data_IF_320595392791
#
_entry.id   IF_320595392791
#
_cell.length_a   1.000
_cell.length_b   1.000
_cell.length_c   1.000
_cell.angle_alpha   90.00
_cell.angle_beta   90.00
_cell.angle_gamma   90.00
#
_symmetry.space_group_name_H-M   'P 1'
#
loop_
_entity.id
_entity.type
_entity.pdbx_description
1 polymer ?
#
# COMPACT_ATOMS: atom_id res chain seq x y z
N UNK A 1 -70.35 -19.76 17.06
CA UNK A 1 -70.85 -20.68 16.06
C UNK A 1 -69.72 -21.12 15.23
N UNK A 2 -68.78 -22.06 15.67
CA UNK A 2 -69.00 -23.65 15.12
C UNK A 2 -69.22 -23.32 13.49
N UNK A 3 -67.94 -23.99 12.81
CA UNK A 3 -67.90 -25.28 12.08
C UNK A 3 -66.43 -25.42 11.64
N UNK A 4 -66.01 -26.66 12.30
CA UNK A 4 -64.71 -26.97 11.58
C UNK A 4 -64.81 -27.69 10.22
N UNK A 5 -64.46 -27.97 9.36
CA UNK A 5 -63.93 -29.30 8.45
C UNK A 5 -62.29 -29.83 8.25
N UNK A 6 -62.45 -30.51 8.35
CA UNK A 6 -61.01 -31.41 7.99
C UNK A 6 -61.21 -32.42 6.72
N UNK A 7 -60.26 -32.31 6.11
CA UNK A 7 -59.90 -33.04 5.19
C UNK A 7 -57.97 -33.29 4.79
N UNK A 8 -57.60 -33.83 5.16
CA UNK A 8 -56.23 -34.78 4.49
C UNK A 8 -56.44 -35.92 3.80
N UNK A 9 -55.68 -36.86 3.25
CA UNK A 9 -54.51 -36.16 2.15
C UNK A 9 -54.24 -37.01 0.70
N UNK A 10 -53.83 -36.80 0.09
CA UNK A 10 -53.22 -37.87 -0.40
C UNK A 10 -52.00 -37.36 -1.84
N UNK A 11 -51.20 -38.63 -1.38
CA UNK A 11 -50.14 -39.20 -1.95
C UNK A 11 -49.43 -39.44 -3.25
N UNK A 12 -48.83 -38.66 -3.94
CA UNK A 12 -48.17 -38.67 -5.51
C UNK A 12 -46.47 -38.53 -5.31
N UNK A 13 -46.26 -40.32 -5.83
CA UNK A 13 -44.91 -40.32 -5.99
C UNK A 13 -43.84 -39.86 -6.64
N UNK A 14 -42.56 -39.09 -6.90
CA UNK A 14 -42.00 -39.35 -8.29
C UNK A 14 -41.55 -38.40 -8.81
N UNK A 15 -40.26 -37.76 -8.12
CA UNK A 15 -38.47 -37.76 -9.61
C UNK A 15 -37.38 -37.20 -7.92
N UNK A 16 -36.92 -37.69 -8.12
CA UNK A 16 -35.77 -38.03 -7.84
C UNK A 16 -34.78 -36.57 -9.06
N UNK A 17 -34.33 -35.24 -8.60
CA UNK A 17 -33.26 -34.90 -9.50
C UNK A 17 -32.69 -34.12 -8.54
N UNK A 18 -31.48 -35.28 -8.76
CA UNK A 18 -30.44 -35.12 -7.98
C UNK A 18 -29.31 -33.93 -8.51
N UNK A 19 -29.40 -32.42 -8.46
CA UNK A 19 -28.86 -31.42 -8.55
C UNK A 19 -27.96 -31.79 -7.77
N UNK A 20 -26.53 -31.82 -8.37
CA UNK A 20 -25.23 -31.83 -8.00
C UNK A 20 -24.82 -30.49 -7.42
N UNK A 21 -24.91 -30.43 -6.03
CA UNK A 21 -23.77 -28.95 -5.36
C UNK A 21 -22.43 -29.18 -5.98
N UNK A 22 -22.07 -28.94 -6.88
CA UNK A 22 -20.31 -28.47 -7.30
C UNK A 22 -19.85 -27.46 -6.40
N UNK A 23 -19.44 -27.71 -5.20
CA UNK A 23 -18.95 -26.74 -4.66
C UNK A 23 -17.63 -26.37 -5.24
N UNK A 24 -17.30 -25.15 -5.42
CA UNK A 24 -16.33 -25.03 -6.40
C UNK A 24 -15.25 -24.44 -5.29
N UNK A 25 -14.34 -25.72 -5.36
CA UNK A 25 -12.99 -25.69 -4.67
C UNK A 25 -12.13 -24.65 -5.40
N UNK A 26 -12.29 -23.39 -4.59
CA UNK A 26 -11.76 -22.35 -4.54
C UNK A 26 -9.99 -22.70 -3.45
N UNK A 27 -9.57 -23.11 -4.94
CA UNK A 27 -7.89 -23.26 -4.79
C UNK A 27 -7.50 -22.19 -3.15
N UNK A 28 -7.21 -22.76 -1.96
CA UNK A 28 -7.05 -21.44 -1.37
C UNK A 28 -5.28 -21.80 -1.62
N UNK A 29 -4.62 -20.09 -1.76
CA UNK A 29 -4.11 -19.83 -2.19
C UNK A 29 -3.42 -20.08 -0.30
N UNK A 30 -2.04 -21.02 -0.65
CA UNK A 30 -1.51 -21.07 0.75
C UNK A 30 -0.56 -19.96 0.94
N UNK A 31 -1.33 -19.40 1.92
CA UNK A 31 -0.16 -17.89 2.40
C UNK A 31 0.96 -18.58 3.29
N UNK A 32 2.16 -18.71 2.60
CA UNK A 32 3.14 -18.80 3.51
C UNK A 32 3.13 -18.96 5.00
N UNK A 33 3.39 -19.47 5.90
CA UNK A 33 3.25 -19.28 6.88
C UNK A 33 4.19 -18.21 7.79
N UNK A 34 3.21 -17.08 7.90
CA UNK A 34 4.23 -15.50 8.35
C UNK A 34 4.64 -15.87 10.05
N UNK A 35 5.68 -15.45 9.96
CA UNK A 35 5.94 -15.32 11.21
C UNK A 35 5.29 -15.35 12.22
N UNK A 36 5.26 -16.67 13.23
CA UNK A 36 4.42 -17.08 13.92
C UNK A 36 5.00 -16.19 15.37
N UNK A 37 5.74 -15.40 15.34
CA UNK A 37 5.85 -14.67 16.55
C UNK A 37 5.38 -13.25 17.35
N UNK A 38 4.34 -12.93 16.78
CA UNK A 38 4.10 -12.01 16.65
C UNK A 38 2.21 -11.91 16.60
N UNK A 39 1.77 -11.98 17.93
CA UNK A 39 0.07 -12.59 18.06
C UNK A 39 -0.97 -10.93 17.56
N UNK A 40 -0.23 -10.32 17.26
CA UNK A 40 -0.94 -9.07 17.29
C UNK A 40 -0.77 -8.68 15.33
N UNK A 41 -0.09 -9.67 14.14
CA UNK A 41 0.18 -8.63 13.59
C UNK A 41 1.49 -7.82 13.34
N UNK A 42 2.31 -7.41 12.28
CA UNK A 42 3.12 -6.54 11.96
C UNK A 42 2.61 -5.23 11.28
N UNK A 43 3.87 -3.57 11.97
CA UNK A 43 3.91 -2.74 10.90
C UNK A 43 5.09 -2.56 10.09
N UNK A 44 5.47 -1.73 9.03
CA UNK A 44 6.37 -2.01 8.03
C UNK A 44 6.60 -0.93 7.45
N UNK A 45 8.02 -0.64 7.43
CA UNK A 45 8.53 0.33 6.55
C UNK A 45 9.31 -0.23 5.27
N UNK A 46 8.97 0.49 4.26
CA UNK A 46 8.71 -0.14 2.69
C UNK A 46 9.49 1.42 1.56
N UNK A 47 10.37 1.81 1.74
CA UNK A 47 11.18 2.54 1.31
C UNK A 47 11.84 1.98 -0.12
N UNK A 48 11.59 2.51 -1.05
CA UNK A 48 11.89 2.27 -2.63
C UNK A 48 13.65 2.52 -2.82
N UNK A 49 14.57 1.95 -2.95
CA UNK A 49 15.93 2.25 -2.76
C UNK A 49 16.60 3.29 -4.03
N UNK A 50 15.56 4.21 -4.24
CA UNK A 50 15.93 5.62 -5.87
C UNK A 50 16.77 6.59 -4.92
N UNK A 51 17.66 6.42 -4.05
CA UNK A 51 18.39 7.18 -2.91
C UNK A 51 18.40 6.89 -1.23
N UNK A 52 19.20 7.60 -0.82
CA UNK A 52 19.20 8.14 0.49
C UNK A 52 17.94 8.40 1.40
N UNK A 53 17.92 7.56 2.26
CA UNK A 53 16.76 8.81 3.05
C UNK A 53 16.55 10.02 3.61
N UNK A 54 15.70 10.94 3.39
CA UNK A 54 15.47 11.92 3.62
C UNK A 54 15.07 12.61 5.34
N UNK A 55 14.69 13.29 5.63
CA UNK A 55 14.08 13.60 6.92
C UNK A 55 12.45 13.45 6.93
N UNK A 56 11.77 13.51 6.33
CA UNK A 56 10.75 13.22 5.57
C UNK A 56 10.71 11.79 5.98
N UNK A 57 11.61 10.68 4.89
CA UNK A 57 11.54 9.61 5.16
C UNK A 57 11.59 8.52 6.70
N UNK A 58 12.70 9.33 7.29
CA UNK A 58 13.09 9.08 8.72
C UNK A 58 12.22 9.71 9.53
N UNK A 59 11.45 10.46 9.48
CA UNK A 59 9.99 11.09 10.37
C UNK A 59 9.18 9.48 10.01
N UNK A 60 8.54 9.42 8.91
CA UNK A 60 7.85 8.27 8.62
C UNK A 60 8.25 6.74 9.17
N UNK A 61 9.36 6.51 8.89
CA UNK A 61 10.19 5.56 9.93
C UNK A 61 9.85 5.48 10.86
N UNK A 62 10.01 6.63 11.73
CA UNK A 62 9.84 6.27 13.55
C UNK A 62 8.35 6.29 13.87
N UNK A 63 7.40 6.83 12.46
CA UNK A 63 6.03 6.65 13.22
C UNK A 63 5.45 5.43 12.87
N UNK A 64 6.34 5.05 11.97
CA UNK A 64 5.69 3.57 11.37
C UNK A 64 6.40 2.09 12.03
N UNK A 65 7.76 2.86 13.06
CA UNK A 65 8.17 1.99 14.08
C UNK A 65 7.72 2.21 15.09
N UNK A 66 7.24 3.21 15.77
CA UNK A 66 6.69 3.88 16.86
C UNK A 66 5.33 2.77 17.04
N UNK A 67 4.28 3.32 16.37
CA UNK A 67 2.79 2.60 16.48
C UNK A 67 2.74 1.27 15.89
N UNK A 68 4.00 0.65 15.54
CA UNK A 68 4.25 -1.01 15.38
C UNK A 68 4.56 -1.53 17.12
N UNK A 69 5.19 -0.91 17.97
CA UNK A 69 6.05 -1.45 19.23
C UNK A 69 5.13 -0.81 20.11
N UNK A 70 4.43 0.52 19.87
CA UNK A 70 3.36 1.02 20.79
C UNK A 70 2.39 -0.29 21.01
N UNK A 71 1.86 -0.76 19.88
CA UNK A 71 0.89 -1.59 19.27
C UNK A 71 0.91 -2.60 19.87
N UNK A 72 2.00 -3.45 20.42
CA UNK A 72 2.73 -4.56 20.28
C UNK A 72 2.68 -5.52 19.37
N UNK A 73 3.21 -4.96 18.00
CA UNK A 73 2.83 -5.35 16.70
C UNK A 73 4.29 -6.08 16.47
N UNK A 74 4.90 -7.16 15.80
CA UNK A 74 6.39 -6.71 14.84
C UNK A 74 6.20 -5.76 14.16
N UNK A 75 7.49 -5.49 13.64
CA UNK A 75 7.61 -4.08 13.16
C UNK A 75 9.01 -4.86 11.75
N UNK A 76 8.45 -5.00 10.70
CA UNK A 76 9.54 -5.46 9.39
C UNK A 76 9.96 -4.38 8.44
N UNK A 77 10.69 -4.92 7.75
CA UNK A 77 11.44 -3.89 6.43
C UNK A 77 11.14 -4.64 5.49
N UNK A 78 10.83 -4.03 4.12
CA UNK A 78 10.98 -4.24 3.13
C UNK A 78 11.54 -3.12 2.05
N UNK A 79 12.51 -3.78 1.10
CA UNK A 79 13.33 -2.29 -0.09
C UNK A 79 12.47 -2.96 -1.40
N UNK A 80 11.39 -1.87 -1.75
CA UNK A 80 10.70 -1.99 -2.95
C UNK A 80 11.44 -1.90 -4.07
N UNK A 81 12.37 -2.41 -4.62
CA UNK A 81 13.54 -2.57 -5.77
C UNK A 81 12.38 -2.75 -7.17
N UNK A 82 11.42 -2.96 -7.15
CA UNK A 82 10.91 -3.03 -8.44
C UNK A 82 10.76 -2.04 -9.78
N UNK A 83 10.82 -0.28 -8.73
CA UNK A 83 11.30 0.31 -9.77
C UNK A 83 12.25 1.34 -9.10
N UNK A 84 12.52 2.21 -10.01
CA UNK A 84 13.96 3.53 -9.49
C UNK A 84 15.28 2.90 -8.35
N UNK A 85 15.73 1.99 -8.55
CA UNK A 85 16.59 1.66 -8.07
C UNK A 85 17.63 2.35 -8.55
N UNK A 86 18.79 2.79 -7.78
CA UNK A 86 19.95 3.08 -7.72
C UNK A 86 20.82 2.34 -6.83
N UNK A 87 22.25 2.01 -7.76
CA UNK A 87 23.28 1.26 -6.66
C UNK A 87 23.36 1.56 -5.40
N UNK A 88 23.24 0.57 -4.40
CA UNK A 88 24.20 0.67 -2.94
C UNK A 88 22.84 1.20 -2.12
N UNK A 89 21.87 2.66 -2.79
CA UNK A 89 20.53 3.06 -2.17
C UNK A 89 19.98 1.72 -0.80
N UNK A 90 19.70 0.75 -1.23
CA UNK A 90 19.19 -0.30 -0.36
C UNK A 90 20.26 -0.60 0.82
N UNK A 91 21.13 -0.65 0.58
CA UNK A 91 22.02 -1.21 2.06
C UNK A 91 22.13 0.21 2.73
N UNK A 92 22.41 1.49 1.71
CA UNK A 92 22.81 2.76 2.79
C UNK A 92 21.09 2.96 3.59
N UNK A 93 19.82 2.75 2.94
CA UNK A 93 19.01 3.20 3.67
C UNK A 93 19.08 2.08 4.90
N UNK A 94 19.30 0.61 4.42
CA UNK A 94 19.00 -0.41 5.94
C UNK A 94 19.94 0.55 7.30
N UNK A 95 21.28 1.38 6.54
CA UNK A 95 22.13 1.47 7.78
C UNK A 95 21.72 2.78 8.13
N UNK A 96 21.15 3.75 7.59
CA UNK A 96 20.40 5.01 8.15
C UNK A 96 19.40 4.97 8.83
N UNK A 97 18.59 3.95 9.01
CA UNK A 97 17.55 2.98 9.86
C UNK A 97 17.93 2.83 11.13
N UNK A 98 19.15 1.36 11.14
CA UNK A 98 20.11 1.39 12.10
C UNK A 98 20.80 2.46 12.89
N UNK A 99 21.21 3.11 12.11
CA UNK A 99 21.95 4.26 12.68
C UNK A 99 21.04 5.79 13.91
N UNK A 100 19.82 5.54 13.08
CA UNK A 100 18.59 6.30 14.05
C UNK A 100 18.25 5.31 15.01
N UNK A 101 18.67 3.87 15.41
CA UNK A 101 17.95 3.25 16.28
C UNK A 101 16.84 2.68 16.28
N UNK A 102 16.43 2.43 15.21
CA UNK A 102 15.05 1.74 14.24
C UNK A 102 15.41 0.27 14.43
N UNK A 103 14.80 -0.84 14.95
CA UNK A 103 15.26 -2.36 14.93
C UNK A 103 14.07 -2.40 14.13
N UNK A 104 14.13 -3.71 13.41
CA UNK A 104 13.03 -5.02 12.96
C UNK A 104 13.16 -6.50 13.23
N UNK A 105 11.88 -6.40 12.99
CA UNK A 105 11.82 -8.53 13.25
C UNK A 105 12.13 -9.19 11.79
N UNK A 106 12.93 -10.26 12.07
CA UNK A 106 13.47 -11.05 10.69
C UNK A 106 14.01 -10.48 9.81
N UNK A 107 13.96 -10.88 8.27
CA UNK A 107 15.18 -10.54 7.38
C UNK A 107 14.31 -10.12 6.20
N UNK A 108 15.31 -8.69 6.21
CA UNK A 108 15.01 -7.79 5.04
C UNK A 108 14.24 -8.33 4.00
N UNK A 109 12.95 -8.28 3.32
CA UNK A 109 11.89 -8.35 1.96
C UNK A 109 12.67 -7.80 1.28
N UNK A 110 13.52 -7.91 0.49
CA UNK A 110 13.51 -7.50 -1.22
C UNK A 110 12.55 -7.70 -2.06
N UNK A 111 11.92 -6.86 -2.49
CA UNK A 111 10.47 -6.91 -3.19
C UNK A 111 10.66 -7.91 -4.44
N UNK A 112 11.66 -7.53 -5.66
CA UNK A 112 11.68 -7.94 -6.63
C UNK A 112 12.03 -9.66 -6.47
N UNK A 113 12.28 -10.18 -5.48
CA UNK A 113 12.23 -11.43 -5.25
C UNK A 113 11.12 -11.97 -5.50
N UNK A 114 10.03 -10.76 -5.04
CA UNK A 114 8.33 -11.96 -5.13
C UNK A 114 7.92 -12.16 -6.40
N UNK A 115 8.60 -11.85 -7.80
CA UNK A 115 7.59 -11.59 -8.54
C UNK A 115 7.06 -12.75 -9.00
N UNK A 116 7.21 -14.14 -9.06
CA UNK A 116 6.53 -14.83 -9.04
C UNK A 116 4.86 -14.90 -8.43
N UNK A 117 5.03 -14.34 -6.97
CA UNK A 117 3.58 -14.53 -6.09
C UNK A 117 3.03 -13.31 -6.50
N UNK A 118 3.48 -12.12 -7.53
CA UNK A 118 2.94 -11.17 -7.88
C UNK A 118 2.29 -11.46 -9.52
N UNK A 119 2.56 -12.05 -10.34
CA UNK A 119 2.45 -12.65 -11.05
C UNK A 119 1.46 -14.15 -11.09
N UNK A 120 1.41 -14.66 -10.33
CA UNK A 120 0.40 -15.80 -9.81
C UNK A 120 -1.13 -14.64 -9.47
N UNK A 121 -0.72 -13.50 -8.47
CA UNK A 121 -1.98 -12.89 -7.95
C UNK A 121 -2.68 -12.50 -9.50
N UNK A 122 -1.97 -11.38 -10.02
CA UNK A 122 -2.22 -11.37 -11.47
C UNK A 122 -2.97 -12.35 -12.71
N UNK A 123 -2.83 -13.67 -12.25
CA UNK A 123 -3.08 -14.73 -13.00
C UNK A 123 -4.36 -15.30 -12.53
N UNK A 124 -4.48 -14.92 -10.88
CA UNK A 124 -5.66 -15.41 -10.29
C UNK A 124 -6.99 -14.35 -10.66
N UNK A 125 -6.74 -12.60 -10.72
CA UNK A 125 -7.26 -11.64 -11.14
C UNK A 125 -8.00 -11.86 -12.10
N UNK A 126 -7.19 -12.31 -13.78
CA UNK A 126 -7.56 -12.10 -14.67
C UNK A 126 -8.44 -13.49 -14.21
N UNK A 127 -8.08 -14.87 -13.85
CA UNK A 127 -9.06 -16.13 -14.13
C UNK A 127 -10.71 -15.76 -13.14
N UNK A 128 -10.65 -14.96 -12.29
CA UNK A 128 -11.74 -14.67 -11.52
C UNK A 128 -12.62 -13.30 -12.19
N UNK A 129 -12.20 -13.18 -13.45
CA UNK A 129 -12.71 -11.55 -14.14
C UNK A 129 -12.30 -10.32 -13.58
N UNK A 130 -11.29 -10.33 -12.43
CA UNK A 130 -11.25 -8.83 -11.86
C UNK A 130 -10.23 -8.37 -12.20
N UNK A 131 -9.80 -8.65 -13.76
CA UNK A 131 -8.91 -7.92 -14.59
C UNK A 131 -8.92 -8.00 -16.03
N UNK A 132 -8.27 -7.01 -16.54
CA UNK A 132 -8.52 -6.66 -18.09
C UNK A 132 -7.40 -6.12 -18.37
N UNK A 133 -7.65 -6.21 -20.09
CA UNK A 133 -6.01 -5.34 -21.46
C UNK A 133 -6.45 -4.09 -21.21
N UNK A 134 -5.16 -3.29 -21.08
CA UNK A 134 -5.55 -1.48 -21.21
C UNK A 134 -4.54 -1.65 -22.60
N UNK A 135 -4.94 -0.87 -23.69
CA UNK A 135 -4.32 -0.78 -24.89
C UNK A 135 -3.86 0.98 -24.86
N UNK A 136 -4.52 1.73 -23.74
CA UNK A 136 -4.10 3.12 -23.54
C UNK A 136 -2.44 3.88 -23.20
N UNK A 137 -2.20 4.59 -24.22
CA UNK A 137 -1.08 5.09 -23.67
C UNK A 137 -1.49 6.08 -22.79
N UNK A 138 -0.26 6.47 -21.93
CA UNK A 138 -0.15 7.49 -20.73
C UNK A 138 -0.77 9.02 -21.56
N UNK A 139 -0.69 9.10 -22.35
CA UNK A 139 -0.94 10.11 -22.99
C UNK A 139 -2.44 9.90 -23.50
N UNK A 140 -3.05 9.02 -23.49
CA UNK A 140 -4.71 8.87 -24.10
C UNK A 140 -5.36 8.85 -23.05
N UNK A 141 -4.72 9.10 -21.79
CA UNK A 141 -5.48 8.60 -20.03
C UNK A 141 -5.72 9.87 -20.16
N UNK A 142 -4.58 10.76 -20.05
CA UNK A 142 -4.70 12.71 -19.96
C UNK A 142 -5.25 12.85 -20.77
N UNK A 143 -5.39 12.44 -21.70
CA UNK A 143 -6.88 13.38 -22.71
C UNK A 143 -7.42 13.36 -22.74
N UNK A 144 -8.34 11.55 -22.11
CA UNK A 144 -9.17 11.51 -21.99
C UNK A 144 -9.56 11.78 -21.03
N UNK A 145 -9.48 11.95 -20.12
CA UNK A 145 -9.10 12.84 -18.40
C UNK A 145 -8.99 14.41 -18.59
N UNK A 146 -9.08 14.92 -18.95
CA UNK A 146 -9.42 16.48 -19.39
C UNK A 146 -10.30 16.75 -20.22
N UNK A 147 -11.73 16.06 -20.25
CA UNK A 147 -13.06 16.16 -20.18
C UNK A 147 -13.64 16.25 -19.23
N UNK A 148 -14.29 17.81 -19.25
CA UNK A 148 -15.02 17.99 -17.83
C UNK A 148 -16.25 16.97 -17.25
N UNK A 149 -16.14 16.62 -15.90
CA UNK A 149 -16.56 15.44 -14.87
C UNK A 149 -15.59 14.37 -14.67
N UNK A 150 -14.82 14.31 -15.59
CA UNK A 150 -13.24 13.08 -14.64
C UNK A 150 -12.28 13.52 -13.68
N UNK A 151 -12.40 13.15 -12.78
CA UNK A 151 -11.31 13.40 -11.90
C UNK A 151 -10.07 13.64 -12.48
N UNK A 152 -9.29 14.61 -12.46
CA UNK A 152 -7.46 14.33 -12.70
C UNK A 152 -7.00 12.86 -12.48
N UNK A 153 -6.43 11.91 -13.22
CA UNK A 153 -5.89 10.54 -12.58
C UNK A 153 -6.83 9.55 -13.24
N UNK A 154 -7.87 9.72 -12.82
CA UNK A 154 -8.80 8.26 -12.85
C UNK A 154 -8.88 7.73 -14.46
N UNK A 155 -9.09 6.63 -14.26
CA UNK A 155 -9.17 5.88 -15.48
C UNK A 155 -10.84 5.71 -16.31
N UNK A 156 -10.31 6.10 -17.58
CA UNK A 156 -11.47 7.06 -18.35
C UNK A 156 -12.63 5.28 -18.38
N UNK A 157 -12.43 3.78 -18.09
CA UNK A 157 -13.14 3.07 -19.30
C UNK A 157 -12.61 2.56 -20.41
N UNK A 158 -11.80 3.30 -21.07
CA UNK A 158 -11.60 3.23 -22.78
C UNK A 158 -11.52 2.08 -23.06
N UNK A 159 -10.76 1.00 -22.11
CA UNK A 159 -10.69 -0.29 -22.57
C UNK A 159 -11.91 -1.29 -21.83
N UNK A 160 -12.27 -1.50 -20.77
CA UNK A 160 -13.38 -1.61 -19.90
C UNK A 160 -14.25 -2.81 -20.68
N UNK A 161 -15.27 -1.75 -21.71
CA UNK A 161 -15.76 -1.95 -22.66
C UNK A 161 -15.67 -2.71 -23.89
N UNK A 162 -14.29 -3.38 -24.51
CA UNK A 162 -14.15 -3.62 -25.34
C UNK A 162 -14.86 -4.90 -26.24
N UNK A 163 -15.58 -5.28 -27.21
CA UNK A 163 -15.56 -6.58 -27.31
C UNK A 163 -14.32 -7.44 -27.20
N UNK A 164 -14.90 -8.77 -27.87
CA UNK A 164 -13.50 -9.86 -27.71
C UNK A 164 -12.88 -9.59 -29.44
N UNK A 165 -13.68 -9.24 -30.60
CA UNK A 165 -13.23 -8.87 -31.81
C UNK A 165 -12.52 -7.51 -31.88
N UNK A 166 -12.26 -6.32 -31.07
CA UNK A 166 -11.79 -5.64 -30.87
C UNK A 166 -10.55 -5.80 -30.33
N UNK A 167 -10.64 -6.72 -28.92
CA UNK A 167 -9.55 -6.99 -27.97
C UNK A 167 -8.37 -7.65 -29.16
N UNK A 168 -8.91 -8.37 -29.84
CA UNK A 168 -8.12 -9.40 -30.58
C UNK A 168 -7.61 -8.57 -31.76
N UNK A 169 -8.04 -8.21 -32.32
CA UNK A 169 -7.30 -6.88 -33.27
C UNK A 169 -6.23 -6.06 -32.50
N UNK A 170 -6.57 -5.65 -31.39
CA UNK A 170 -5.51 -4.19 -30.43
C UNK A 170 -4.28 -5.53 -29.74
N UNK A 171 -4.91 -6.77 -29.92
CA UNK A 171 -3.63 -7.58 -29.35
C UNK A 171 -2.81 -7.88 -30.38
N UNK A 172 -3.34 -8.19 -31.39
CA UNK A 172 -2.34 -8.25 -33.13
C UNK A 172 -1.52 -7.31 -33.37
N UNK A 173 -2.09 -5.66 -33.18
CA UNK A 173 -1.72 -4.21 -33.41
C UNK A 173 -0.48 -4.39 -32.14
N UNK A 174 -0.60 -4.47 -31.13
CA UNK A 174 0.62 -4.34 -29.98
C UNK A 174 1.39 -5.17 -30.27
N UNK A 175 1.03 -6.68 -30.89
CA UNK A 175 2.24 -7.66 -30.82
C UNK A 175 3.20 -7.05 -31.98
N UNK A 176 2.64 -6.77 -33.49
CA UNK A 176 3.36 -6.48 -34.49
C UNK A 176 4.00 -5.18 -34.23
N UNK A 177 4.03 -4.64 -32.90
CA UNK A 177 4.68 -3.22 -32.44
C UNK A 177 5.86 -3.81 -31.66
N UNK A 178 5.71 -5.20 -31.23
CA UNK A 178 6.74 -5.66 -30.01
C UNK A 178 6.01 -5.23 -28.29
N UNK A 179 4.96 -4.48 -28.34
CA UNK A 179 4.63 -4.29 -27.50
C UNK A 179 3.30 -5.45 -26.71
N UNK A 180 3.06 -5.07 -25.54
CA UNK A 180 2.24 -5.82 -24.35
C UNK A 180 0.88 -4.83 -23.94
N UNK A 181 -0.33 -4.97 -23.65
CA UNK A 181 -1.18 -4.53 -22.92
C UNK A 181 -0.43 -4.40 -21.85
N UNK A 182 -0.60 -3.21 -21.02
CA UNK A 182 -1.01 -3.30 -19.24
C UNK A 182 -2.31 -4.04 -18.93
N UNK A 183 -2.29 -4.64 -17.91
CA UNK A 183 -3.72 -5.18 -17.08
C UNK A 183 -4.07 -3.87 -15.77
N UNK A 184 -5.49 -4.46 -15.71
CA UNK A 184 -6.13 -3.27 -14.97
C UNK A 184 -6.96 -4.36 -13.93
N UNK A 185 -7.04 -3.38 -12.82
CA UNK A 185 -8.07 -4.12 -12.16
C UNK A 185 -9.25 -3.46 -12.68
N UNK A 186 -10.47 -4.54 -12.52
CA UNK A 186 -12.03 -4.40 -13.13
C UNK A 186 -12.50 -4.49 -12.15
N UNK A 187 -12.41 -2.90 -11.09
CA UNK A 187 -13.21 -2.90 -9.70
C UNK A 187 -14.86 -3.74 -9.65
N UNK A 188 -15.05 -3.95 -8.58
CA UNK A 188 -16.52 -4.79 -8.23
C UNK A 188 -17.20 -3.46 -8.34
N UNK A 189 -16.63 -2.42 -7.52
CA UNK A 189 -17.12 -1.11 -6.79
C UNK A 189 -16.30 0.18 -7.40
N UNK A 190 -17.03 1.58 -7.17
CA UNK A 190 -17.06 2.71 -7.33
C UNK A 190 -16.23 3.74 -6.48
N UNK A 191 -16.56 2.91 -4.99
CA UNK A 191 -15.69 3.66 -3.69
C UNK A 191 -15.83 2.56 -2.62
N UNK A 192 -14.83 2.81 -1.35
CA UNK A 192 -14.61 1.81 -0.39
C UNK A 192 -14.29 2.60 0.55
N UNK A 193 -14.58 2.03 2.32
CA UNK A 193 -13.79 2.60 2.91
C UNK A 193 -13.25 2.12 3.71
N UNK A 194 -12.49 2.45 4.00
CA UNK A 194 -11.40 2.45 5.29
C UNK A 194 -11.42 2.66 6.63
N UNK A 195 -10.07 1.99 7.64
CA UNK A 195 -10.11 2.57 8.61
C UNK A 195 -8.71 3.55 9.04
N UNK A 196 -8.96 4.28 8.91
CA UNK A 196 -7.09 5.15 9.25
C UNK A 196 -7.58 6.03 11.05
N UNK A 197 -6.59 5.67 11.50
CA UNK A 197 -5.86 6.36 13.05
C UNK A 197 -6.52 7.38 13.37
N UNK A 198 -5.74 8.52 11.50
CA UNK A 198 -5.93 9.93 12.18
C UNK A 198 -7.31 10.86 11.24
N UNK A 199 -7.62 9.87 10.22
CA UNK A 199 -8.77 10.02 9.53
C UNK A 199 -10.49 9.65 9.78
N UNK A 200 -10.20 8.56 10.28
CA UNK A 200 -11.27 7.91 10.80
C UNK A 200 -11.82 6.91 10.12
N UNK A 201 -12.97 6.94 9.56
CA UNK A 201 -13.26 6.14 8.44
C UNK A 201 -13.68 6.88 7.08
N UNK A 202 -12.27 6.25 6.44
CA UNK A 202 -11.94 7.48 5.16
C UNK A 202 -13.11 6.57 3.91
N UNK A 203 -13.72 7.28 3.51
CA UNK A 203 -14.21 6.48 2.06
C UNK A 203 -13.45 7.47 0.67
N UNK A 204 -13.14 6.68 0.30
CA UNK A 204 -12.47 7.16 -1.68
C UNK A 204 -12.91 6.39 -2.84
N UNK A 205 -12.73 6.93 -3.68
CA UNK A 205 -13.07 6.46 -4.99
C UNK A 205 -12.15 5.25 -5.56
N UNK A 206 -12.42 4.02 -5.90
CA UNK A 206 -11.80 2.61 -6.09
C UNK A 206 -12.04 2.51 -8.09
N UNK A 207 -10.74 3.33 -8.21
CA UNK A 207 -10.42 3.27 -9.99
C UNK A 207 -10.15 1.65 -10.40
N UNK A 208 -9.99 1.84 -11.61
CA UNK A 208 -9.55 0.79 -12.78
C UNK A 208 -8.00 1.02 -12.75
N UNK A 209 -7.53 1.35 -11.73
CA UNK A 209 -5.98 1.09 -11.71
C UNK A 209 -5.05 -0.04 -12.08
N UNK A 210 -3.77 0.39 -12.97
CA UNK A 210 -3.06 -0.45 -13.29
C UNK A 210 -2.57 -1.54 -12.12
N UNK A 211 -2.33 -2.60 -12.52
CA UNK A 211 -2.03 -4.06 -11.78
C UNK A 211 -0.60 -4.86 -12.33
N UNK A 212 -0.78 -4.25 -13.47
CA UNK A 212 0.82 -5.12 -14.38
C UNK A 212 1.18 -4.15 -15.56
N UNK A 213 2.11 -3.71 -15.64
CA UNK A 213 3.39 -2.80 -16.81
C UNK A 213 2.38 -3.66 -18.17
N UNK A 214 2.96 -3.07 -18.82
CA UNK A 214 3.26 -3.03 -20.50
C UNK A 214 4.58 -4.39 -20.39
N UNK A 215 5.38 -3.89 -19.63
CA UNK A 215 6.66 -4.37 -19.53
C UNK A 215 6.53 -5.96 -18.70
N UNK A 216 5.47 -6.27 -18.22
CA UNK A 216 5.32 -7.29 -17.43
C UNK A 216 5.42 -7.00 -16.14
N UNK A 217 6.45 -5.85 -15.44
CA UNK A 217 6.63 -5.72 -14.05
C UNK A 217 4.81 -5.44 -13.02
N UNK A 218 5.26 -6.09 -11.74
CA UNK A 218 3.85 -5.29 -11.28
C UNK A 218 3.61 -4.16 -10.86
N UNK A 219 2.68 -3.28 -10.51
CA UNK A 219 2.67 -2.25 -10.63
C UNK A 219 2.61 -1.86 -8.75
N UNK A 220 2.78 -0.46 -8.44
CA UNK A 220 2.74 -0.74 -7.12
C UNK A 220 1.98 -0.85 -6.42
N UNK A 221 0.63 -0.65 -6.35
CA UNK A 221 -0.29 -0.75 -6.05
C UNK A 221 -0.72 -2.47 -5.78
N UNK A 222 -0.13 -3.57 -6.48
CA UNK A 222 -0.22 -4.90 -6.93
C UNK A 222 0.69 -5.21 -5.68
N UNK A 223 1.92 -4.92 -5.90
CA UNK A 223 3.12 -5.43 -5.22
C UNK A 223 3.05 -5.23 -3.59
N UNK A 224 2.48 -4.19 -3.37
CA UNK A 224 2.64 -3.46 -1.61
C UNK A 224 1.57 -4.70 -1.36
N UNK A 225 0.39 -4.68 -1.72
CA UNK A 225 -0.75 -5.70 -1.08
C UNK A 225 -0.61 -6.93 -1.25
N UNK A 226 0.06 -7.40 -1.96
CA UNK A 226 0.51 -8.91 -1.77
C UNK A 226 1.83 -9.23 -0.70
N UNK A 227 2.75 -8.50 -0.78
CA UNK A 227 3.70 -8.38 0.41
C UNK A 227 3.62 -7.84 1.94
N UNK A 228 2.61 -6.90 1.51
CA UNK A 228 1.92 -6.48 2.95
C UNK A 228 1.38 -7.73 3.48
N UNK A 229 0.36 -8.91 2.97
CA UNK A 229 -0.06 -10.05 3.48
C UNK A 229 0.71 -10.90 3.55
N UNK A 230 2.12 -10.90 2.46
CA UNK A 230 2.80 -11.94 2.77
C UNK A 230 3.79 -11.71 3.82
N UNK A 231 4.65 -10.73 4.81
CA UNK A 231 4.68 -10.18 5.78
C UNK A 231 3.83 -10.14 7.25
N UNK A 232 2.81 -10.37 6.97
CA UNK A 232 1.79 -10.32 7.97
C UNK A 232 1.28 -9.02 8.58
N UNK A 233 1.56 -7.94 7.38
CA UNK A 233 1.33 -6.83 7.83
C UNK A 233 -0.27 -6.42 8.18
N UNK A 234 -0.76 -6.10 9.31
CA UNK A 234 -2.07 -5.54 9.59
C UNK A 234 -1.99 -4.47 9.84
N UNK A 235 -1.13 -3.16 9.68
CA UNK A 235 -1.11 -1.83 10.21
C UNK A 235 -0.28 -1.10 9.27
N UNK A 236 -0.77 -0.16 8.54
CA UNK A 236 -0.10 0.79 7.38
C UNK A 236 0.09 1.95 7.76
N UNK A 237 1.88 2.29 8.51
CA UNK A 237 1.96 3.35 8.67
C UNK A 237 2.87 4.46 7.59
N UNK A 238 2.47 5.15 7.01
CA UNK A 238 2.61 6.41 5.26
C UNK A 238 2.18 7.51 5.50
N UNK A 239 3.00 8.23 4.59
CA UNK A 239 2.48 9.44 4.03
C UNK A 239 0.95 9.62 3.47
N UNK A 240 0.42 10.87 4.14
CA UNK A 240 -1.08 11.37 3.61
C UNK A 240 -1.39 11.40 2.37
N UNK A 241 -0.70 11.23 1.16
CA UNK A 241 -0.29 12.03 -0.02
C UNK A 241 -0.83 10.35 -1.04
N UNK A 242 -0.33 8.85 -0.08
CA UNK A 242 -1.16 8.21 -0.05
C UNK A 242 -2.93 7.56 -0.18
N UNK A 243 -3.16 8.76 0.83
CA UNK A 243 -4.72 7.85 1.79
C UNK A 243 -5.82 7.80 0.32
N UNK A 244 -5.69 8.32 -1.08
CA UNK A 244 -6.45 8.41 -1.80
C UNK A 244 -6.63 6.93 -2.09
N UNK A 245 -5.12 6.30 -1.94
CA UNK A 245 -4.78 4.87 -2.72
C UNK A 245 -6.05 4.20 -1.88
N UNK A 246 -5.53 4.00 -0.65
CA UNK A 246 -5.94 2.94 0.50
C UNK A 246 -7.26 2.29 0.31
N UNK A 247 -7.99 2.60 -0.24
CA UNK A 247 -9.73 2.08 -0.51
C UNK A 247 -9.51 1.18 -2.31
N UNK A 248 -8.47 1.44 -3.23
CA UNK A 248 -8.32 0.63 -3.83
C UNK A 248 -7.76 -0.63 -3.65
N UNK A 249 -6.71 -0.43 -2.80
CA UNK A 249 -5.72 -1.53 -1.97
C UNK A 249 -6.73 -2.02 -1.67
N UNK A 250 -7.49 -1.71 -0.63
CA UNK A 250 -8.39 -2.18 0.21
C UNK A 250 -9.17 -3.61 -0.44
N UNK A 251 -9.62 -3.26 -1.33
CA UNK A 251 -10.82 -3.75 -2.54
C UNK A 251 -9.56 -5.17 -3.04
N UNK A 252 -8.80 -4.80 -3.37
CA UNK A 252 -7.52 -5.41 -4.51
C UNK A 252 -6.91 -6.84 -3.42
N UNK A 253 -6.82 -6.19 -2.03
CA UNK A 253 -6.65 -7.19 -0.91
C UNK A 253 -7.58 -8.06 -0.59
N UNK A 254 -9.06 -7.52 -0.94
CA UNK A 254 -10.39 -8.04 -0.50
C UNK A 254 -10.36 -9.87 -1.61
N UNK A 255 -9.99 -8.86 -3.04
CA UNK A 255 -10.27 -10.03 -3.95
C UNK A 255 -9.37 -11.08 -4.38
N UNK A 256 -8.32 -10.77 -3.16
CA UNK A 256 -7.13 -11.79 -3.45
C UNK A 256 -7.58 -12.46 -1.86
N UNK A 257 -8.73 -12.32 -1.12
CA UNK A 257 -8.54 -12.98 -0.25
C UNK A 257 -7.84 -12.30 0.95
N UNK A 258 -7.29 -11.61 0.94
CA UNK A 258 -5.80 -11.53 2.24
C UNK A 258 -6.75 -10.50 3.13
N UNK A 259 -6.09 -10.25 4.51
CA UNK A 259 -7.17 -9.44 5.90
C UNK A 259 -7.12 -7.86 5.25
N UNK A 260 -7.87 -6.92 5.55
CA UNK A 260 -7.59 -6.45 6.05
C UNK A 260 -6.93 -5.25 6.95
N UNK A 261 -6.38 -4.43 6.18
CA UNK A 261 -5.03 -3.20 7.34
C UNK A 261 -5.77 -2.24 7.44
N UNK A 262 -5.56 -1.87 8.97
CA UNK A 262 -5.37 -0.25 9.26
C UNK A 262 -4.55 0.64 8.77
N UNK A 263 -4.87 1.89 8.49
CA UNK A 263 -3.94 2.84 8.40
C UNK A 263 -4.02 3.51 9.05
N UNK A 264 -2.95 4.13 9.00
CA UNK A 264 -2.10 5.54 9.87
C UNK A 264 -1.82 6.40 8.71
N UNK A 265 -2.16 7.55 7.91
CA UNK A 265 -1.50 8.71 6.88
C UNK A 265 -1.04 9.62 8.33
N UNK A 266 0.17 9.84 7.38
CA UNK A 266 1.20 10.82 8.61
C UNK A 266 1.17 11.90 8.20
N UNK A 267 1.25 13.30 8.07
CA UNK A 267 1.40 14.60 7.43
C UNK A 267 2.96 14.36 6.73
N UNK A 268 2.82 15.30 5.43
CA UNK A 268 3.62 14.98 5.03
C UNK A 268 5.32 16.02 5.27
N UNK A 269 6.73 15.92 5.16
CA UNK A 269 7.22 17.08 5.43
C UNK A 269 7.44 17.57 4.26
N UNK A 270 7.22 18.99 4.39
CA UNK A 270 7.55 19.70 3.52
C UNK A 270 8.81 20.99 3.45
N UNK A 271 9.46 21.38 2.10
CA UNK A 271 10.45 22.12 2.40
C UNK A 271 9.79 23.53 2.71
N UNK A 272 10.77 24.79 2.47
CA UNK A 272 10.48 26.00 2.91
C UNK A 272 9.65 26.70 1.58
N UNK A 273 9.93 25.72 0.47
CA UNK A 273 8.70 25.98 -0.79
C UNK A 273 7.20 25.72 -0.44
N UNK A 274 6.42 24.71 0.24
CA UNK A 274 5.84 24.60 0.83
C UNK A 274 5.31 23.31 -0.27
N UNK A 275 6.87 22.77 -1.10
CA UNK A 275 6.58 21.38 -1.81
C UNK A 275 7.21 20.51 -0.89
N UNK A 276 6.35 18.94 -1.62
CA UNK A 276 7.67 17.83 -0.76
C UNK A 276 8.88 17.92 -0.82
N UNK A 277 9.22 18.02 0.33
CA UNK A 277 10.53 18.04 0.26
C UNK A 277 11.25 16.66 -0.53
N UNK A 278 12.17 17.14 -1.34
CA UNK A 278 12.86 16.07 -2.33
C UNK A 278 14.53 17.21 -2.52
N UNK A 279 15.78 15.49 -2.65
CA UNK A 279 16.70 16.07 -3.03
C UNK A 279 17.09 17.22 -3.55
N UNK A 280 16.17 17.59 -5.02
CA UNK A 280 16.30 19.70 -5.14
C UNK A 280 15.86 20.63 -4.51
N UNK A 281 15.74 19.98 -3.46
CA UNK A 281 14.84 21.37 -3.10
C UNK A 281 15.26 21.00 -1.52
N UNK A 282 16.53 20.91 -0.94
CA UNK A 282 17.40 21.09 -0.16
C UNK A 282 16.94 19.78 1.27
N UNK A 283 16.69 18.67 0.53
CA UNK A 283 16.42 17.36 1.50
C UNK A 283 17.88 17.26 2.28
N UNK A 284 17.42 16.83 3.19
CA UNK A 284 19.08 16.60 3.80
C UNK A 284 18.61 14.82 4.45
N UNK A 285 20.05 14.45 3.95
CA UNK A 285 20.45 12.79 4.30
C UNK A 285 21.37 13.04 5.49
N UNK A 286 20.98 12.18 6.37
CA UNK A 286 21.90 11.54 7.82
C UNK A 286 23.66 11.86 7.23
N UNK A 287 24.38 11.39 6.23
CA UNK A 287 24.72 12.00 5.45
C UNK A 287 25.56 13.26 5.02
N UNK A 288 24.61 14.02 4.81
CA UNK A 288 24.82 15.52 4.38
C UNK A 288 25.09 16.09 5.72
N UNK A 289 24.23 16.17 6.53
CA UNK A 289 24.23 16.19 8.55
C UNK A 289 25.29 16.00 8.97
N UNK A 290 25.72 14.77 8.93
CA UNK A 290 27.06 14.11 9.60
C UNK A 290 28.43 15.07 8.74
N UNK A 291 28.17 15.24 7.85
CA UNK A 291 29.52 16.04 7.48
C UNK A 291 29.64 17.50 7.95
N UNK A 292 28.33 17.81 8.42
CA UNK A 292 28.03 19.38 8.37
C UNK A 292 28.33 19.06 10.55
N UNK A 293 28.81 17.99 11.23
CA UNK A 293 28.88 17.99 12.41
C UNK A 293 27.82 17.67 13.25
N UNK A 294 26.24 16.96 12.54
CA UNK A 294 25.33 17.00 13.04
C UNK A 294 25.04 15.55 13.85
N UNK A 295 24.64 15.25 14.56
CA UNK A 295 24.90 14.03 15.34
C UNK A 295 23.13 13.04 15.40
N UNK A 296 23.50 11.53 15.25
CA UNK A 296 22.29 11.11 15.25
C UNK A 296 20.96 11.67 16.32
N UNK A 297 22.00 11.82 17.91
CA UNK A 297 20.80 12.47 18.83
C UNK A 297 20.46 13.63 18.41
N UNK A 298 20.98 15.04 17.37
CA UNK A 298 20.12 16.15 17.19
C UNK A 298 19.28 16.14 16.13
N UNK A 299 19.61 14.64 14.93
CA UNK A 299 18.46 14.75 14.28
C UNK A 299 17.05 13.99 14.74
N UNK A 300 17.27 13.10 16.02
CA UNK A 300 16.23 12.51 16.71
C UNK A 300 15.51 13.26 17.54
N UNK A 301 16.35 14.00 18.03
CA UNK A 301 15.40 15.81 19.08
C UNK A 301 14.52 16.68 18.02
N UNK A 302 14.99 16.75 17.04
CA UNK A 302 14.00 17.93 15.60
C UNK A 302 13.42 16.48 15.14
N UNK A 303 13.38 15.33 15.08
CA UNK A 303 12.04 14.74 14.25
C UNK A 303 11.21 14.30 15.95
N UNK A 304 11.72 14.59 16.79
CA UNK A 304 10.86 14.15 18.01
C UNK A 304 9.90 15.83 18.03
N UNK A 305 10.11 17.16 17.96
CA UNK A 305 9.65 17.76 17.74
C UNK A 305 9.17 18.52 17.39
N UNK A 306 8.91 17.67 16.18
CA UNK A 306 7.77 17.43 15.43
C UNK A 306 6.52 16.81 15.60
N UNK A 307 6.88 15.95 16.12
CA UNK A 307 5.51 15.27 17.48
C UNK A 307 5.75 15.94 18.54
N UNK A 308 5.99 16.72 19.50
CA UNK A 308 5.37 17.49 19.87
C UNK A 308 5.98 16.75 21.61
N UNK A 309 7.14 16.14 20.71
CA UNK A 309 8.34 15.62 22.51
C UNK A 309 9.30 16.20 22.42
N UNK A 310 9.94 16.75 23.44
CA UNK A 310 11.46 17.78 23.92
C UNK A 310 12.33 16.74 24.72
N UNK A 311 13.34 17.12 24.40
CA UNK A 311 14.57 16.69 25.77
C UNK A 311 14.77 14.90 24.90
N UNK A 312 14.51 14.29 24.30
CA UNK A 312 15.10 12.98 23.81
C UNK A 312 15.74 13.07 22.43
N UNK A 313 16.83 11.86 23.02
CA UNK A 313 17.98 11.55 22.06
C UNK A 313 18.50 10.62 21.50
N UNK A 314 17.47 9.72 21.99
CA UNK A 314 17.74 8.11 21.03
C UNK A 314 16.02 7.57 20.83
N UNK A 315 15.61 6.83 19.37
CA UNK A 315 14.27 6.40 19.36
C UNK A 315 13.77 5.70 20.17
N UNK A 316 14.65 4.57 21.33
CA UNK A 316 14.27 3.93 22.33
C UNK A 316 13.44 5.33 23.59
N UNK A 317 14.15 6.30 24.01
CA UNK A 317 13.74 6.93 24.60
C UNK A 317 12.37 7.95 24.24
N UNK A 318 12.57 8.08 22.60
CA UNK A 318 11.21 8.18 21.99
C UNK A 318 9.97 7.59 21.92
N UNK A 319 10.32 5.98 21.87
CA UNK A 319 9.36 5.29 22.20
C UNK A 319 8.64 5.25 23.49
N UNK A 320 9.63 5.36 24.40
CA UNK A 320 9.33 4.94 25.96
C UNK A 320 7.85 6.64 26.16
N UNK A 321 8.06 7.50 25.37
CA UNK A 321 7.67 9.15 25.90
C UNK A 321 6.40 8.98 25.13
N UNK A 322 5.80 7.42 24.22
CA UNK A 322 4.77 7.66 23.61
C UNK A 322 3.95 6.54 23.81
N UNK A 323 2.42 6.71 23.74
CA UNK A 323 1.60 5.45 23.49
C UNK A 323 0.65 5.70 22.35
N UNK A 324 -0.43 4.95 22.13
CA UNK A 324 -1.47 5.06 21.41
C UNK A 324 -2.12 6.32 21.53
N UNK A 325 -2.65 6.91 22.43
CA UNK A 325 -3.08 8.01 22.52
C UNK A 325 -2.57 9.34 22.04
N UNK A 326 -1.34 9.77 22.54
CA UNK A 326 -0.16 10.24 22.10
C UNK A 326 -0.18 10.17 20.77
N UNK A 327 -0.33 9.35 19.95
CA UNK A 327 0.17 8.71 18.46
C UNK A 327 -0.76 9.30 17.73
N UNK A 328 -2.40 9.52 18.19
CA UNK A 328 -3.38 9.81 17.73
C UNK A 328 -3.42 10.86 16.99
N UNK A 329 -3.01 11.35 18.85
CA UNK A 329 -3.19 12.97 19.10
C UNK A 329 -1.78 14.03 18.32
N UNK A 330 -1.09 13.18 17.78
CA UNK A 330 -0.16 13.93 17.04
C UNK A 330 -0.55 14.77 15.99
N UNK A 331 -0.03 15.94 15.45
CA UNK A 331 -0.74 17.46 14.52
C UNK A 331 -0.54 16.52 13.08
N UNK A 332 -1.82 16.75 12.60
CA UNK A 332 -2.40 16.53 11.57
C UNK A 332 -2.00 17.62 10.12
N UNK A 333 -0.79 18.16 10.32
CA UNK A 333 -0.96 19.46 9.36
C UNK A 333 1.13 19.15 8.88
N UNK A 334 1.51 19.73 8.02
CA UNK A 334 2.38 19.22 7.12
C UNK A 334 3.53 20.00 7.81
N UNK A 335 4.66 19.32 8.53
CA UNK A 335 5.68 19.62 8.26
C UNK A 335 6.96 20.22 8.24
N UNK A 336 7.62 21.51 8.26
CA UNK A 336 9.10 22.39 7.76
C UNK A 336 9.76 22.07 8.70
N UNK A 337 10.80 21.51 8.44
CA UNK A 337 11.71 21.43 9.36
C UNK A 337 12.33 22.66 9.24
N UNK A 338 12.52 23.55 10.58
CA UNK A 338 13.79 24.57 10.51
C UNK A 338 15.16 23.81 10.49
N UNK A 339 16.13 23.45 9.91
CA UNK A 339 16.98 23.19 9.70
C UNK A 339 18.42 23.89 10.74
N UNK A 340 17.97 25.30 10.48
CA UNK A 340 19.08 26.13 12.02
C UNK A 340 19.26 25.56 12.65
N UNK A 341 17.75 24.80 13.73
CA UNK A 341 18.09 24.71 15.06
C UNK A 341 18.87 22.66 14.50
N UNK A 342 19.17 22.25 13.79
CA UNK A 342 20.55 21.30 13.66
C UNK A 342 21.59 21.60 14.04
N UNK A 343 21.82 23.13 13.31
CA UNK A 343 23.68 23.41 13.30
C UNK A 343 23.93 24.36 14.72
N UNK A 344 22.93 24.67 15.21
CA UNK A 344 22.51 25.46 17.25
C UNK A 344 23.32 24.10 18.08
#
# INVERSE_FOLDING_TARGET
MAFASTLTPQSHDGAENSASSRADSASEITIGEGHPEHALGAGRFAPSPSGDLHLGNLRTALLAWMWARVTGRGFVLRIEDIDRVRSGSAQRQIDELKALGIDWDGEVLIQSSRAKFHDEAVKTLLRNGYAFECFCSRKDIREAASAPHVPPGHYPGTCLHLSAPEIARKREEFAAEGRRPALRLKAPVSEWTVHDEYFGQYTGPVDHFVIQRSDGAPAYNLAVVIDDAFQGVDQVVRGDDLLSQSPGQAILARLLGYPTVTYAHVPLVLAQSGARLAKRDGAVTIEELAERGVTIAQIIEVLARSMGVEGVHSASQLLESMDVEKLRALPQKPWTPDLEMLFS
#
